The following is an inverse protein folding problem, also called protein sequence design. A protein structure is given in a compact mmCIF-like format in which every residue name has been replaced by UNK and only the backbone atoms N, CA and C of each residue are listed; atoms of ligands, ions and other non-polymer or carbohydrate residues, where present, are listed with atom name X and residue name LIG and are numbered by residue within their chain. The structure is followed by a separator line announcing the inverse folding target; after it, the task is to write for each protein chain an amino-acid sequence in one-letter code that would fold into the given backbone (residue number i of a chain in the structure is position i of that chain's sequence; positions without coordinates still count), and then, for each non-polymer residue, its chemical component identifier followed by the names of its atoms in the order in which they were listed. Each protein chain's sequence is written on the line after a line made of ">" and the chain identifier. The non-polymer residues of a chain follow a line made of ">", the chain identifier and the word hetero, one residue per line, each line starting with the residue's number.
data_IF_725234160625
#
_entry.id   IF_725234160625
#
_cell.length_a   1.000
_cell.length_b   1.000
_cell.length_c   1.000
_cell.angle_alpha   90.00
_cell.angle_beta   90.00
_cell.angle_gamma   90.00
#
_symmetry.space_group_name_H-M   'P 1'
#
loop_
_entity.id
_entity.type
_entity.pdbx_description
1 polymer ?
#
# COMPACT_ATOMS: atom_id res chain seq x y z
N UNK A 1 -17.45 -10.31 -38.40
CA UNK A 1 -17.67 -10.17 -36.82
C UNK A 1 -16.65 -10.87 -36.15
N UNK A 2 -15.13 -9.53 -36.25
CA UNK A 2 -14.25 -9.77 -34.90
C UNK A 2 -13.32 -8.40 -35.32
N UNK A 3 -13.20 -7.73 -34.16
CA UNK A 3 -12.21 -7.04 -33.60
C UNK A 3 -12.79 -6.59 -32.47
N UNK A 4 -13.22 -6.81 -31.59
CA UNK A 4 -13.02 -6.20 -30.14
C UNK A 4 -12.46 -7.31 -28.85
N UNK A 5 -11.36 -7.23 -28.99
CA UNK A 5 -10.48 -8.39 -28.09
C UNK A 5 -9.60 -7.31 -27.63
N UNK A 6 -8.91 -6.21 -28.08
CA UNK A 6 -7.20 -6.08 -27.78
C UNK A 6 -7.33 -4.34 -27.28
N UNK A 7 -8.30 -4.21 -26.63
CA UNK A 7 -8.06 -2.50 -26.00
C UNK A 7 -8.44 -2.68 -24.61
N UNK A 8 -8.73 -3.64 -23.91
CA UNK A 8 -8.66 -3.62 -22.46
C UNK A 8 -7.33 -3.04 -21.31
N UNK A 9 -6.17 -3.56 -22.30
CA UNK A 9 -4.51 -3.79 -21.28
C UNK A 9 -3.88 -2.49 -21.31
N UNK A 10 -4.30 -1.03 -22.17
CA UNK A 10 -3.26 -0.58 -22.00
C UNK A 10 -3.72 0.99 -21.21
N UNK A 11 -4.34 1.23 -20.34
CA UNK A 11 -5.16 2.72 -19.72
C UNK A 11 -4.45 1.99 -18.17
N UNK A 12 -4.45 1.02 -17.76
CA UNK A 12 -4.12 1.26 -16.33
C UNK A 12 -1.92 1.24 -16.23
N UNK A 13 -1.87 1.39 -17.45
CA UNK A 13 -0.08 1.41 -17.38
C UNK A 13 0.39 3.23 -17.08
N UNK A 14 -0.49 3.82 -16.97
CA UNK A 14 0.62 5.38 -17.43
C UNK A 14 0.17 6.53 -15.99
N UNK A 15 -0.48 5.79 -14.79
CA UNK A 15 -1.02 6.62 -14.22
C UNK A 15 0.68 6.89 -12.46
N UNK A 16 1.31 5.43 -12.74
CA UNK A 16 2.33 4.80 -11.54
C UNK A 16 3.82 4.91 -12.23
N UNK A 17 3.76 5.83 -13.48
CA UNK A 17 5.30 6.06 -13.43
C UNK A 17 5.78 7.37 -13.59
N UNK A 18 5.19 8.18 -12.61
CA UNK A 18 5.54 9.46 -12.12
C UNK A 18 6.49 9.64 -10.83
N UNK A 19 6.75 8.77 -10.17
CA UNK A 19 7.28 8.83 -8.67
C UNK A 19 8.63 7.69 -8.75
N UNK A 20 9.16 7.25 -9.87
CA UNK A 20 10.29 6.50 -9.94
C UNK A 20 11.78 7.50 -9.86
N UNK A 21 11.73 8.61 -9.89
CA UNK A 21 12.69 9.54 -9.63
C UNK A 21 13.14 10.37 -8.30
N UNK A 22 13.38 9.84 -7.53
CA UNK A 22 14.69 10.29 -6.48
C UNK A 22 14.75 8.70 -5.22
N UNK A 23 15.43 8.39 -4.98
CA UNK A 23 15.83 7.29 -3.77
C UNK A 23 17.05 6.45 -4.36
N UNK A 24 18.32 6.83 -5.22
CA UNK A 24 19.05 5.91 -5.27
C UNK A 24 20.46 6.48 -4.10
N UNK A 25 20.52 5.65 -2.66
CA UNK A 25 21.43 5.84 -2.38
C UNK A 25 21.05 4.12 -0.97
N UNK A 26 22.09 3.56 -1.22
CA UNK A 26 23.20 3.08 -0.21
C UNK A 26 22.15 1.86 0.70
N UNK A 27 22.52 0.81 0.34
CA UNK A 27 22.26 -0.40 2.00
C UNK A 27 21.87 -1.60 1.12
N UNK A 28 23.48 -2.49 1.03
CA UNK A 28 23.17 -3.83 0.32
C UNK A 28 23.92 -4.57 1.41
N UNK A 29 22.70 -5.32 2.02
CA UNK A 29 22.50 -6.39 2.61
C UNK A 29 21.48 -7.34 2.68
N UNK A 30 21.65 -8.46 2.47
CA UNK A 30 20.57 -9.81 2.35
C UNK A 30 19.57 -9.54 1.72
N UNK A 31 18.93 -9.32 0.58
CA UNK A 31 18.42 -9.68 -0.74
C UNK A 31 17.98 -11.08 -0.79
N UNK A 32 17.01 -11.28 0.23
CA UNK A 32 16.18 -12.59 0.15
C UNK A 32 15.31 -11.92 -0.93
N UNK A 33 15.28 -13.19 -2.40
CA UNK A 33 15.05 -12.70 -3.28
C UNK A 33 13.28 -12.64 -3.18
N UNK A 34 12.66 -11.21 -2.46
CA UNK A 34 11.51 -11.04 -2.81
C UNK A 34 11.17 -11.24 -4.06
N UNK A 35 9.61 -11.79 -4.47
CA UNK A 35 9.65 -11.66 -5.69
C UNK A 35 8.74 -10.45 -5.76
N UNK A 36 8.61 -9.83 -6.87
CA UNK A 36 8.47 -8.32 -7.30
C UNK A 36 7.17 -7.88 -6.78
N UNK A 37 6.13 -9.16 -6.87
CA UNK A 37 4.49 -8.46 -5.81
C UNK A 37 4.70 -8.33 -4.75
N UNK A 38 5.81 -9.33 -3.66
CA UNK A 38 6.13 -8.83 -2.23
C UNK A 38 6.75 -7.04 -2.13
N UNK A 39 7.88 -7.05 -3.15
CA UNK A 39 9.05 -5.69 -3.31
C UNK A 39 7.81 -4.74 -2.86
N UNK A 40 6.57 -4.84 -4.20
CA UNK A 40 5.34 -3.94 -4.81
C UNK A 40 5.05 -3.65 -3.79
N UNK A 41 4.22 -4.45 -2.44
CA UNK A 41 3.19 -4.40 -1.93
C UNK A 41 3.97 -3.65 -0.54
N UNK A 42 5.21 -4.09 -0.07
CA UNK A 42 6.07 -3.54 0.62
C UNK A 42 6.17 -1.74 0.65
N UNK A 43 6.50 -1.75 -0.47
CA UNK A 43 6.61 0.00 -1.37
C UNK A 43 5.40 0.49 -1.14
N UNK A 44 4.51 -0.40 -1.28
CA UNK A 44 2.70 0.72 -0.77
C UNK A 44 2.66 0.78 0.18
N UNK A 45 2.77 -0.03 1.10
CA UNK A 45 2.56 -0.02 2.58
C UNK A 45 3.28 0.76 3.22
N UNK A 46 4.89 1.13 2.68
CA UNK A 46 5.63 2.06 3.29
C UNK A 46 4.92 3.20 2.81
N UNK A 47 4.32 3.53 1.58
CA UNK A 47 3.59 5.08 1.48
C UNK A 47 2.74 6.04 2.23
N UNK A 48 1.89 4.30 1.91
CA UNK A 48 0.41 4.40 2.46
C UNK A 48 0.91 4.84 4.36
N UNK A 49 0.99 4.11 4.52
CA UNK A 49 1.64 4.50 6.13
C UNK A 49 2.16 5.57 6.33
N UNK A 50 3.55 5.84 5.52
CA UNK A 50 4.19 7.50 5.63
C UNK A 50 2.66 8.46 5.48
N UNK A 51 2.28 8.41 4.78
CA UNK A 51 0.86 9.47 4.83
C UNK A 51 -0.06 9.58 5.61
N UNK A 52 -0.53 8.28 6.00
CA UNK A 52 -1.59 8.22 7.38
C UNK A 52 -0.43 8.59 8.49
N UNK A 53 0.40 8.13 8.90
CA UNK A 53 1.39 8.89 10.28
C UNK A 53 1.43 10.34 9.97
N UNK A 54 1.94 10.64 8.84
CA UNK A 54 1.88 12.17 8.51
C UNK A 54 0.82 12.88 8.91
N UNK A 55 -0.02 12.57 8.45
CA UNK A 55 -1.57 13.01 8.82
C UNK A 55 -2.23 12.91 10.28
N UNK A 56 -1.30 11.78 11.20
CA UNK A 56 -1.53 11.26 12.53
C UNK A 56 -0.72 12.50 13.72
N UNK A 57 0.19 12.63 12.75
CA UNK A 57 1.29 13.70 13.67
C UNK A 57 0.71 15.14 13.88
N UNK A 58 0.02 15.66 11.99
CA UNK A 58 -0.50 16.32 12.10
C UNK A 58 -1.88 16.80 12.71
N UNK A 59 -2.50 15.62 13.32
CA UNK A 59 -3.71 15.14 13.68
C UNK A 59 -5.31 15.66 13.14
N UNK A 60 -4.67 14.93 11.69
CA UNK A 60 -6.08 15.04 10.77
C UNK A 60 -6.97 13.86 11.05
N UNK A 61 -6.08 13.13 11.79
CA UNK A 61 -6.64 11.70 11.68
C UNK A 61 -6.22 10.89 13.34
N UNK A 62 -7.28 10.29 13.76
CA UNK A 62 -7.15 9.23 14.82
C UNK A 62 -6.05 8.24 14.74
N UNK A 63 -5.73 7.44 16.38
CA UNK A 63 -4.40 6.30 15.79
C UNK A 63 -5.46 4.96 15.57
N UNK A 64 -7.13 5.40 15.99
CA UNK A 64 -8.03 4.09 15.87
C UNK A 64 -7.47 4.13 13.75
N UNK A 65 -8.35 5.73 13.26
CA UNK A 65 -7.86 5.38 11.86
C UNK A 65 -7.25 4.92 11.17
N UNK A 66 -5.80 5.31 11.59
CA UNK A 66 -4.59 5.02 11.47
C UNK A 66 -4.38 3.38 11.40
N UNK A 67 -5.11 2.70 12.46
CA UNK A 67 -5.16 1.15 12.59
C UNK A 67 -6.08 0.59 11.79
N UNK A 68 -6.87 1.31 11.34
CA UNK A 68 -8.36 1.07 10.11
C UNK A 68 -7.69 0.74 8.53
N UNK A 69 -6.93 1.71 8.65
CA UNK A 69 -5.86 2.22 7.21
C UNK A 69 -5.35 0.62 7.23
N UNK A 70 -4.08 0.70 7.96
CA UNK A 70 -3.82 -0.61 8.23
C UNK A 70 -4.27 -1.96 7.84
N UNK A 71 -4.91 -2.00 8.51
CA UNK A 71 -5.61 -3.72 8.34
C UNK A 71 -6.47 -3.42 6.94
N UNK A 72 -6.81 -2.22 6.29
CA UNK A 72 -7.43 -2.34 4.56
C UNK A 72 -6.19 -2.38 4.44
N UNK A 73 -5.49 -1.60 3.99
CA UNK A 73 -4.70 -2.50 3.42
C UNK A 73 -3.69 -3.59 3.21
N UNK A 74 -3.52 -4.46 4.32
CA UNK A 74 -3.50 -6.16 4.55
C UNK A 74 -4.57 -6.69 4.13
N UNK A 75 -5.77 -6.46 3.95
CA UNK A 75 -6.65 -6.98 3.26
C UNK A 75 -6.50 -6.84 2.13
N UNK A 76 -6.32 -6.10 1.51
CA UNK A 76 -5.70 -5.74 0.03
C UNK A 76 -4.80 -7.22 -0.63
N UNK A 77 -3.87 -6.61 0.16
CA UNK A 77 -2.53 -7.10 0.06
C UNK A 77 -2.42 -8.84 0.22
N UNK A 78 -3.56 -9.01 1.31
CA UNK A 78 -4.33 -10.27 1.51
C UNK A 78 -4.51 -10.90 -0.15
N UNK A 79 -5.92 -10.18 -0.77
CA UNK A 79 -6.17 -10.87 -1.98
C UNK A 79 -5.09 -11.07 -3.41
N UNK A 80 -4.25 -10.36 -3.18
CA UNK A 80 -3.55 -10.00 -4.29
C UNK A 80 -2.02 -10.91 -4.33
N UNK A 81 -1.62 -11.30 -2.95
CA UNK A 81 -0.45 -12.32 -2.24
C UNK A 81 -0.73 -13.49 -2.77
N UNK A 82 0.36 -14.58 -3.15
CA UNK A 82 0.11 -15.77 -2.78
C UNK A 82 0.48 -15.96 -1.50
N UNK A 83 0.45 -17.61 -0.80
CA UNK A 83 0.12 -17.44 0.86
C UNK A 83 1.84 -17.36 1.25
N UNK A 84 3.11 -17.75 0.58
CA UNK A 84 4.18 -17.51 0.58
C UNK A 84 4.99 -16.06 0.38
N UNK A 85 3.82 -15.36 -0.72
CA UNK A 85 4.49 -14.13 -0.76
C UNK A 85 3.61 -13.07 0.58
N UNK A 86 2.52 -13.44 1.09
CA UNK A 86 1.97 -12.98 2.43
C UNK A 86 2.49 -13.30 3.10
N UNK A 87 3.06 -14.11 3.92
CA UNK A 87 3.70 -14.58 5.31
C UNK A 87 4.83 -13.71 5.20
N UNK A 88 5.92 -13.77 3.51
CA UNK A 88 7.29 -12.80 3.85
C UNK A 88 6.63 -11.06 3.86
N UNK A 89 5.73 -10.73 3.12
CA UNK A 89 5.19 -9.64 3.42
C UNK A 89 4.64 -9.04 5.08
N UNK A 90 3.97 -9.82 5.73
CA UNK A 90 4.04 -9.65 7.24
C UNK A 90 4.86 -9.38 7.60
N UNK A 91 5.74 -10.89 7.44
CA UNK A 91 7.67 -10.38 8.34
C UNK A 91 8.21 -9.21 8.28
N UNK A 92 8.25 -8.48 6.54
CA UNK A 92 9.50 -8.00 6.57
C UNK A 92 7.81 -6.40 6.94
N UNK A 93 6.78 -6.58 7.51
CA UNK A 93 6.14 -5.09 7.19
C UNK A 93 6.07 -4.89 8.76
N UNK A 94 5.96 -6.32 9.31
CA UNK A 94 6.38 -5.78 11.09
C UNK A 94 7.71 -6.16 11.67
N UNK A 95 8.88 -5.79 10.51
CA UNK A 95 10.26 -5.42 10.95
C UNK A 95 10.20 -4.12 11.82
N UNK A 96 11.40 -4.09 12.64
CA UNK A 96 11.64 -3.15 13.17
C UNK A 96 12.22 -1.59 11.63
N UNK A 97 12.44 -2.13 11.08
CA UNK A 97 13.49 -1.73 9.34
C UNK A 97 12.18 -0.85 8.91
N UNK A 98 11.34 -1.54 8.63
CA UNK A 98 10.02 -1.15 7.77
C UNK A 98 9.26 0.41 8.73
N UNK A 99 9.11 -0.39 10.21
CA UNK A 99 8.72 1.17 11.26
C UNK A 99 9.51 1.73 10.76
N UNK A 100 10.60 1.98 11.00
CA UNK A 100 11.75 3.30 10.92
C UNK A 100 12.11 3.70 10.01
N UNK A 101 11.50 3.16 8.71
CA UNK A 101 11.77 4.18 7.37
C UNK A 101 9.91 4.70 7.14
N UNK A 102 9.15 3.91 7.59
CA UNK A 102 7.77 4.83 7.43
C UNK A 102 7.69 6.10 8.02
N UNK A 103 8.41 5.61 9.92
CA UNK A 103 8.15 7.08 10.31
C UNK A 103 9.19 8.29 9.80
N UNK A 104 10.33 8.17 9.71
CA UNK A 104 11.15 8.44 9.19
C UNK A 104 10.51 9.74 7.67
N UNK A 105 10.07 8.38 6.46
CA UNK A 105 9.06 8.93 5.20
C UNK A 105 8.31 10.24 6.10
N UNK A 106 7.70 9.92 7.37
CA UNK A 106 6.35 10.31 7.35
C UNK A 106 7.01 12.04 8.41
N UNK A 107 8.14 11.44 8.91
CA UNK A 107 8.56 13.01 9.49
C UNK A 107 8.85 14.23 8.31
N UNK A 108 9.65 13.41 6.95
CA UNK A 108 10.10 14.55 6.18
C UNK A 108 8.92 14.95 5.49
N UNK A 109 7.81 14.54 5.65
CA UNK A 109 6.61 15.24 5.14
C UNK A 109 6.07 16.70 6.23
N UNK A 110 6.43 16.24 7.05
CA UNK A 110 5.84 16.84 7.89
C UNK A 110 6.93 18.23 9.04
N UNK A 111 8.14 18.13 7.91
CA UNK A 111 9.19 18.74 8.54
C UNK A 111 9.16 20.52 8.21
N UNK A 112 8.30 20.84 7.08
CA UNK A 112 7.54 21.89 7.15
C UNK A 112 6.35 22.03 8.04
N UNK A 113 6.28 21.85 9.18
CA UNK A 113 4.76 21.86 9.31
C UNK A 113 3.66 21.41 8.94
N UNK A 114 2.63 21.17 9.21
CA UNK A 114 0.94 20.99 9.13
C UNK A 114 0.68 21.24 8.22
N UNK A 115 0.63 21.20 7.09
CA UNK A 115 -0.26 22.15 5.83
C UNK A 115 -1.93 21.14 5.59
N UNK A 116 -2.45 21.87 4.94
CA UNK A 116 -3.86 21.25 4.58
C UNK A 116 -3.41 20.08 3.30
N UNK A 117 -2.48 20.31 2.97
CA UNK A 117 -2.12 19.12 1.66
C UNK A 117 -1.82 17.99 2.57
N UNK A 118 -1.51 17.84 3.47
CA UNK A 118 -1.18 16.00 4.26
C UNK A 118 -2.81 15.76 4.41
N UNK A 119 -3.69 16.45 5.08
CA UNK A 119 -4.70 15.71 5.45
C UNK A 119 -5.62 15.43 3.65
N UNK A 120 -5.37 16.59 2.91
CA UNK A 120 -5.94 16.35 1.60
C UNK A 120 -5.36 14.65 0.78
N UNK A 121 -4.26 14.55 0.57
CA UNK A 121 -3.46 13.76 0.32
C UNK A 121 -4.08 12.30 0.84
N UNK A 122 -3.90 12.41 2.37
CA UNK A 122 -4.51 11.28 3.16
C UNK A 122 -5.65 10.97 2.83
N UNK A 123 -7.01 11.90 2.74
CA UNK A 123 -8.37 11.75 2.16
C UNK A 123 -8.45 10.88 0.98
N UNK A 124 -7.48 11.09 -0.26
CA UNK A 124 -7.76 10.68 -1.22
C UNK A 124 -6.83 9.22 -1.18
N UNK A 125 -6.29 8.84 -0.73
CA UNK A 125 -5.28 7.61 -0.30
C UNK A 125 -6.17 6.62 0.46
N UNK A 126 -7.32 7.07 1.28
CA UNK A 126 -7.88 6.59 2.47
C UNK A 126 -9.26 6.02 1.50
N UNK A 127 -10.25 7.32 0.55
CA UNK A 127 -10.82 6.94 -0.39
C UNK A 127 -10.68 5.93 -1.41
N UNK A 128 -9.19 6.00 -1.88
CA UNK A 128 -8.76 4.55 -2.44
C UNK A 128 -8.53 3.01 -1.35
N UNK A 129 -8.33 3.28 -0.86
CA UNK A 129 -8.15 2.54 0.14
C UNK A 129 -9.38 1.75 0.90
N UNK A 130 -10.18 2.27 0.70
CA UNK A 130 -11.83 2.42 1.34
C UNK A 130 -12.15 0.86 0.15
N UNK A 131 -12.25 1.88 -1.02
CA UNK A 131 -12.57 1.13 -2.31
C UNK A 131 -11.80 -0.32 -2.87
N UNK A 132 -10.63 -0.18 -2.64
CA UNK A 132 -9.68 -1.71 -2.73
C UNK A 132 -10.19 -2.63 -1.82
N UNK A 133 -10.48 -2.16 -0.70
CA UNK A 133 -10.71 -2.98 0.72
C UNK A 133 -12.09 -3.60 0.24
N UNK A 134 -12.80 -3.02 -0.17
CA UNK A 134 -14.30 -3.52 -0.63
C UNK A 134 -14.77 -4.27 -1.55
N UNK A 135 -13.80 -4.15 -2.61
CA UNK A 135 -13.70 -4.99 -3.90
C UNK A 135 -12.56 -6.78 -3.48
N UNK A 136 -11.70 -6.35 -2.28
CA UNK A 136 -10.73 -7.48 -2.12
C UNK A 136 -12.01 -8.08 -1.32
N UNK A 137 -12.73 -7.70 -0.80
CA UNK A 137 -13.39 -8.67 0.68
C UNK A 137 -14.55 -9.47 -0.51
N UNK A 138 -15.10 -8.75 -1.34
CA UNK A 138 -16.18 -9.51 -2.29
C UNK A 138 -15.27 -10.80 -3.21
N UNK A 139 -13.79 -10.49 -3.78
CA UNK A 139 -13.19 -11.56 -4.10
C UNK A 139 -12.88 -12.98 -3.06
N UNK A 140 -12.60 -12.21 -2.02
CA UNK A 140 -12.38 -13.27 -0.63
C UNK A 140 -13.18 -14.17 -0.67
N UNK A 141 -14.62 -13.71 -0.50
CA UNK A 141 -16.09 -14.32 -0.62
C UNK A 141 -16.55 -15.16 -1.54
N UNK A 142 -16.04 -14.13 -2.42
CA UNK A 142 -16.92 -15.43 -4.30
C UNK A 142 -15.69 -16.69 -4.28
N UNK A 143 -14.63 -16.69 -4.05
CA UNK A 143 -13.20 -17.24 -3.81
C UNK A 143 -13.77 -18.45 -2.26
N UNK A 144 -14.59 -17.80 -1.47
CA UNK A 144 -15.08 -18.97 -0.53
C UNK A 144 -16.50 -19.67 -0.99
N UNK A 145 -17.18 -19.07 -1.46
CA UNK A 145 -18.42 -19.41 -2.30
C UNK A 145 -18.13 -20.81 -3.39
N UNK A 146 -16.91 -20.56 -4.01
CA UNK A 146 -17.18 -21.28 -5.26
C UNK A 146 -16.18 -22.97 -4.87
N UNK A 147 -15.77 -22.80 -3.27
CA UNK A 147 -15.21 -24.07 -2.92
C UNK A 147 -15.60 -24.45 -1.52
N UNK A 148 -17.49 -24.65 -1.53
CA UNK A 148 -17.47 -25.06 0.20
C UNK A 148 -17.55 -26.76 0.00
N UNK A 149 -16.83 -26.61 1.41
CA UNK A 149 -16.25 -27.92 2.01
C UNK A 149 -17.70 -28.14 2.60
#
# INVERSE_FOLDING_TARGET
>A
MTAIKTLKYRTAAVVLGALALLGAAAGASAQSVQSASVRSAIEEAASVHAIATAARLCNEISESELGRAANRLDQVHASQLGANDWETYLIVRGSMAFRNSVFASALSRVQGGCTSEVGAVWRDVDASLVFAGAVSRETLASATSANPR
#
